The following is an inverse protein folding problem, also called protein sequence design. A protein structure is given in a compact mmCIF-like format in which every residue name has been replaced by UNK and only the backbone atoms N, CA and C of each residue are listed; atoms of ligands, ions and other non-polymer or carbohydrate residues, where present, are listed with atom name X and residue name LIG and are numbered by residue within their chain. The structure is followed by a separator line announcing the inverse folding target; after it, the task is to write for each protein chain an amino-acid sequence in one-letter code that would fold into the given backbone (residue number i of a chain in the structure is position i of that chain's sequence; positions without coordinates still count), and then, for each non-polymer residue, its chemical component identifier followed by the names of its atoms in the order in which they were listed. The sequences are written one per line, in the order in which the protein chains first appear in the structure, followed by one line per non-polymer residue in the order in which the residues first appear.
data_IF_086927255278
#
_entry.id   IF_086927255278
#
_cell.length_a   1.000
_cell.length_b   1.000
_cell.length_c   1.000
_cell.angle_alpha   90.00
_cell.angle_beta   90.00
_cell.angle_gamma   90.00
#
_symmetry.space_group_name_H-M   'P 1'
#
loop_
_entity.id
_entity.type
_entity.pdbx_description
1 polymer ?
#
# COMPACT_ATOMS: atom_id res chain seq x y z
N UNK A 1 6.12 1.31 -7.13
CA UNK A 1 7.31 2.45 -7.58
C UNK A 1 7.22 3.05 -6.33
N UNK A 2 8.36 3.93 -5.18
CA UNK A 2 8.09 4.48 -4.20
C UNK A 2 7.88 5.84 -4.44
N UNK A 3 7.30 6.48 -4.01
CA UNK A 3 6.47 7.70 -3.93
C UNK A 3 7.45 8.97 -3.52
N UNK A 4 8.57 7.93 -2.15
CA UNK A 4 9.46 9.06 -1.91
C UNK A 4 10.87 8.17 -1.51
N UNK A 5 11.77 8.68 -1.21
CA UNK A 5 13.08 8.09 -0.85
C UNK A 5 13.60 9.14 0.27
N UNK A 6 14.27 8.50 1.85
CA UNK A 6 14.46 9.17 2.05
C UNK A 6 16.09 8.84 2.41
N UNK A 7 17.11 9.44 2.60
CA UNK A 7 18.57 9.46 2.53
C UNK A 7 19.24 10.10 3.80
N UNK A 8 20.08 9.83 3.73
CA UNK A 8 21.47 10.43 5.07
C UNK A 8 22.06 11.62 4.16
N UNK A 9 22.24 12.51 4.51
CA UNK A 9 23.20 13.68 3.89
C UNK A 9 24.45 12.78 4.57
N UNK A 10 25.98 13.17 3.37
CA UNK A 10 26.95 13.07 3.56
C UNK A 10 27.58 13.61 4.50
N UNK A 11 28.87 13.35 5.73
CA UNK A 11 29.52 14.13 6.63
C UNK A 11 28.64 14.64 7.64
N UNK A 12 26.96 14.81 7.56
CA UNK A 12 26.34 15.40 8.33
C UNK A 12 25.26 14.46 9.32
N UNK A 13 24.11 14.51 9.67
CA UNK A 13 23.42 14.15 10.32
C UNK A 13 22.17 14.05 9.90
N UNK A 14 22.09 15.42 8.75
CA UNK A 14 20.65 15.30 7.92
C UNK A 14 20.17 14.21 6.81
N UNK A 15 18.84 14.89 6.90
CA UNK A 15 18.47 13.74 6.42
C UNK A 15 17.42 14.50 5.24
N UNK A 16 17.68 14.12 3.95
CA UNK A 16 17.20 14.34 2.76
C UNK A 16 15.79 13.62 2.62
N UNK A 17 14.81 14.24 1.97
CA UNK A 17 13.52 13.99 1.16
C UNK A 17 13.54 14.44 0.22
N UNK A 18 13.59 13.25 -0.85
CA UNK A 18 13.08 13.32 -2.19
C UNK A 18 11.80 12.53 -2.66
N UNK A 19 10.90 13.30 -3.56
CA UNK A 19 10.03 12.84 -4.22
C UNK A 19 10.48 12.06 -5.76
N UNK A 20 9.89 10.93 -6.09
CA UNK A 20 10.12 10.38 -7.25
C UNK A 20 9.14 10.26 -7.95
N UNK A 21 9.58 11.25 -9.26
CA UNK A 21 8.47 11.37 -10.45
C UNK A 21 8.16 10.09 -10.87
N UNK A 22 7.10 9.57 -11.84
CA UNK A 22 6.54 9.01 -12.50
C UNK A 22 7.75 8.67 -13.54
N UNK A 23 8.55 8.71 -14.19
CA UNK A 23 9.70 9.27 -14.66
C UNK A 23 10.86 8.16 -14.53
N UNK A 24 10.67 7.86 -12.87
CA UNK A 24 12.12 7.55 -12.40
C UNK A 24 12.74 8.38 -11.90
N UNK A 25 12.76 9.65 -12.00
CA UNK A 25 13.53 10.80 -11.37
C UNK A 25 13.27 11.31 -10.25
N UNK A 26 13.83 11.41 -9.44
CA UNK A 26 13.99 11.84 -7.79
C UNK A 26 14.06 13.16 -7.96
N UNK A 27 13.47 14.15 -7.26
CA UNK A 27 13.56 15.68 -7.27
C UNK A 27 13.68 15.95 -5.47
N UNK A 28 14.58 16.26 -5.25
CA UNK A 28 15.47 16.58 -3.84
C UNK A 28 14.32 17.72 -3.37
N UNK A 29 13.63 17.37 -2.11
CA UNK A 29 12.15 18.46 -1.66
C UNK A 29 12.62 19.68 -0.52
N UNK A 30 13.76 18.62 0.24
CA UNK A 30 14.04 19.17 1.38
C UNK A 30 15.37 18.76 1.88
N UNK A 31 16.12 19.12 2.97
CA UNK A 31 17.21 18.69 3.47
C UNK A 31 16.95 19.39 5.39
N UNK A 32 16.35 17.92 5.79
CA UNK A 32 15.98 18.31 7.39
C UNK A 32 17.01 17.87 8.22
N UNK A 33 17.57 19.28 8.85
CA UNK A 33 18.45 19.15 10.08
C UNK A 33 17.86 18.30 11.34
N UNK A 34 19.11 18.54 11.98
CA UNK A 34 18.82 17.43 13.27
C UNK A 34 17.24 18.18 13.63
N UNK A 35 17.47 19.45 13.61
CA UNK A 35 15.83 19.95 14.60
C UNK A 35 14.79 19.66 14.17
N UNK A 36 14.41 19.60 12.76
CA UNK A 36 13.62 19.63 11.71
C UNK A 36 13.27 17.77 12.16
N UNK A 37 14.18 17.05 12.13
CA UNK A 37 14.14 15.45 12.28
C UNK A 37 13.26 14.85 13.54
N UNK A 38 12.39 16.24 14.78
CA UNK A 38 12.13 16.19 15.78
C UNK A 38 10.90 16.39 15.96
N UNK A 39 9.81 15.32 16.15
CA UNK A 39 8.31 15.98 16.41
C UNK A 39 7.76 16.69 17.08
N UNK A 40 8.61 17.51 17.80
CA UNK A 40 7.96 18.58 18.91
C UNK A 40 9.29 19.78 18.95
N UNK A 41 10.56 19.47 18.47
CA UNK A 41 11.37 20.84 18.27
C UNK A 41 11.27 22.07 17.38
N UNK A 42 10.23 21.85 16.77
CA UNK A 42 9.93 22.52 15.66
C UNK A 42 8.39 21.87 15.28
N UNK A 43 7.04 22.30 16.10
CA UNK A 43 6.21 22.45 15.67
C UNK A 43 5.58 23.29 14.42
N UNK A 44 5.61 22.79 13.35
CA UNK A 44 5.31 23.70 11.95
C UNK A 44 3.84 24.69 12.53
N UNK A 45 2.96 24.05 13.77
CA UNK A 45 2.13 25.12 13.80
C UNK A 45 2.00 26.20 15.01
N UNK A 46 3.23 26.41 15.42
CA UNK A 46 3.56 26.83 16.26
C UNK A 46 4.91 27.95 15.65
N UNK A 47 5.62 27.62 15.10
CA UNK A 47 7.12 28.09 14.71
C UNK A 47 7.20 28.40 13.37
N UNK A 48 6.34 27.77 12.52
CA UNK A 48 6.27 27.88 10.57
C UNK A 48 7.61 27.14 10.41
N UNK A 49 8.39 26.27 11.09
CA UNK A 49 9.41 25.49 10.78
C UNK A 49 9.42 23.95 10.02
N UNK A 50 10.16 23.24 9.12
CA UNK A 50 9.53 21.86 8.47
C UNK A 50 9.66 20.72 9.56
N UNK A 51 8.92 19.76 9.44
CA UNK A 51 8.66 18.92 9.90
C UNK A 51 8.84 17.54 9.42
N UNK A 52 10.65 16.73 9.36
CA UNK A 52 10.25 15.33 8.31
C UNK A 52 8.86 14.67 8.63
N UNK A 53 8.62 13.75 9.83
CA UNK A 53 7.44 13.01 9.83
C UNK A 53 6.31 13.52 9.46
N UNK A 54 5.93 15.23 9.76
CA UNK A 54 4.62 15.45 9.10
C UNK A 54 4.99 15.68 7.90
N UNK A 55 5.52 16.26 7.06
CA UNK A 55 6.18 15.95 5.81
C UNK A 55 5.31 14.87 5.15
N UNK A 56 6.36 13.58 5.65
CA UNK A 56 6.02 12.49 5.27
C UNK A 56 4.76 12.22 5.61
N UNK A 57 3.97 12.20 6.47
CA UNK A 57 2.66 12.20 6.29
C UNK A 57 2.04 12.64 5.48
N UNK A 58 1.84 14.16 4.96
CA UNK A 58 1.40 15.33 4.40
C UNK A 58 1.63 14.51 3.03
N UNK A 59 2.84 13.56 2.55
CA UNK A 59 2.50 13.41 1.28
C UNK A 59 2.13 11.94 1.35
N UNK A 60 2.74 10.85 2.17
CA UNK A 60 1.53 9.94 2.05
C UNK A 60 0.12 9.89 1.92
N UNK A 61 -0.64 11.27 2.42
CA UNK A 61 -1.67 11.65 2.42
C UNK A 61 -2.44 12.71 1.03
N UNK A 62 -1.22 12.27 0.07
CA UNK A 62 -1.47 12.54 -1.04
C UNK A 62 -1.57 14.22 -1.50
N UNK A 63 -0.92 15.02 -0.26
CA UNK A 63 -0.50 16.24 -0.28
C UNK A 63 0.60 16.80 -1.28
N UNK A 64 1.00 17.64 -1.82
CA UNK A 64 1.87 18.36 -2.54
C UNK A 64 2.59 18.40 -0.97
N UNK A 65 4.42 18.77 -1.39
CA UNK A 65 5.02 19.15 -0.89
C UNK A 65 5.04 20.69 -0.07
N UNK A 66 4.70 20.86 0.79
CA UNK A 66 4.09 22.26 1.47
C UNK A 66 5.65 23.38 1.24
N UNK A 67 6.46 23.35 0.28
CA UNK A 67 7.70 23.80 0.73
C UNK A 67 8.33 24.46 -0.63
N UNK A 68 8.76 25.82 -0.19
CA UNK A 68 8.96 26.51 -1.49
C UNK A 68 10.04 26.35 -2.68
N UNK A 69 10.40 26.20 -3.84
CA UNK A 69 11.15 26.12 -4.70
C UNK A 69 12.53 26.58 -4.73
N UNK A 70 12.76 27.37 -3.69
CA UNK A 70 13.82 28.30 -3.39
C UNK A 70 14.55 27.99 -2.22
N UNK A 71 13.96 26.85 -1.60
CA UNK A 71 14.35 26.48 -0.55
C UNK A 71 14.92 24.80 -0.88
N UNK A 72 14.73 24.21 -1.94
CA UNK A 72 15.25 22.93 -2.20
C UNK A 72 16.80 22.96 -3.12
N UNK A 73 17.41 23.57 -1.73
CA UNK A 73 18.75 23.55 -2.36
C UNK A 73 19.38 22.21 -3.48
N UNK A 74 19.99 23.16 -4.12
CA UNK A 74 20.99 22.09 -5.30
C UNK A 74 21.95 21.21 -4.65
N UNK A 75 21.65 20.49 -3.26
CA UNK A 75 22.62 19.40 -2.59
C UNK A 75 23.19 18.35 -3.46
N UNK A 76 24.11 18.29 -4.26
CA UNK A 76 24.41 16.73 -4.68
C UNK A 76 25.15 15.96 -3.70
N UNK A 77 25.22 16.09 -2.22
CA UNK A 77 25.68 15.32 -1.34
C UNK A 77 24.39 14.56 -1.11
N UNK A 78 22.64 15.51 -0.86
CA UNK A 78 21.85 14.79 -1.03
C UNK A 78 21.39 13.94 -1.08
N UNK A 79 21.45 14.24 -2.44
CA UNK A 79 20.68 12.78 -3.42
C UNK A 79 22.02 12.03 -3.74
N UNK A 80 23.44 11.57 -2.94
CA UNK A 80 24.08 10.68 -3.13
C UNK A 80 24.37 9.55 -1.98
N UNK A 81 23.46 10.00 -1.16
CA UNK A 81 23.23 9.60 0.66
C UNK A 81 22.63 8.20 0.21
N UNK A 82 22.62 7.31 1.59
CA UNK A 82 22.32 6.13 1.49
C UNK A 82 20.95 6.63 1.93
N UNK A 83 19.84 5.55 1.32
CA UNK A 83 18.66 4.63 1.68
C UNK A 83 18.43 4.81 3.40
N UNK A 84 17.42 5.25 3.71
CA UNK A 84 16.85 4.87 5.11
C UNK A 84 15.76 4.92 5.19
N UNK A 85 15.01 4.15 6.12
CA UNK A 85 13.75 4.10 5.87
C UNK A 85 13.21 4.34 6.61
N UNK A 86 11.94 5.05 6.60
CA UNK A 86 10.95 6.14 8.10
C UNK A 86 10.77 5.20 9.33
N UNK A 87 10.15 4.21 9.20
CA UNK A 87 10.52 2.96 10.58
C UNK A 87 11.78 3.10 11.24
N UNK A 88 13.01 2.83 10.41
CA UNK A 88 14.40 3.24 11.39
C UNK A 88 14.52 4.49 11.75
N UNK A 89 14.06 5.83 10.90
CA UNK A 89 14.13 7.17 11.83
C UNK A 89 13.07 7.48 12.92
N UNK A 90 12.16 6.41 12.82
CA UNK A 90 10.83 6.82 13.85
C UNK A 90 11.81 6.17 15.23
N UNK A 91 12.24 4.99 15.45
CA UNK A 91 12.98 4.02 15.82
C UNK A 91 14.03 4.96 16.77
N UNK A 92 15.03 5.16 15.79
CA UNK A 92 16.02 6.38 16.04
C UNK A 92 15.59 7.77 17.07
N UNK A 93 14.37 8.17 16.48
CA UNK A 93 13.45 9.15 17.25
C UNK A 93 13.26 8.54 18.81
N UNK A 94 12.65 7.79 18.74
CA UNK A 94 12.31 6.93 20.31
C UNK A 94 13.11 6.87 21.14
N UNK A 95 14.36 6.13 20.70
CA UNK A 95 15.72 6.12 21.35
C UNK A 95 16.28 7.44 21.88
N UNK A 96 16.36 8.74 21.08
CA UNK A 96 16.53 9.56 21.26
C UNK A 96 15.79 10.50 22.44
N UNK A 97 14.27 9.81 22.61
CA UNK A 97 13.42 10.59 23.80
C UNK A 97 13.70 9.77 24.59
N UNK A 98 14.17 8.44 24.77
CA UNK A 98 14.56 7.86 25.81
C UNK A 98 15.33 8.01 26.45
N UNK A 99 16.36 8.62 26.01
CA UNK A 99 18.24 8.64 26.31
C UNK A 99 18.06 9.81 27.54
N UNK A 100 17.03 10.61 27.34
CA UNK A 100 16.42 11.92 28.47
C UNK A 100 17.62 13.11 28.31
N UNK A 101 17.60 13.16 27.57
CA UNK A 101 18.74 14.65 27.43
C UNK A 101 17.99 15.77 27.54
N UNK A 102 17.81 16.20 28.76
CA UNK A 102 17.40 17.84 29.42
C UNK A 102 15.89 18.21 29.13
N UNK A 103 15.39 17.45 28.18
CA UNK A 103 13.86 17.85 27.31
C UNK A 103 13.15 16.65 27.10
N UNK A 104 13.41 15.49 28.22
CA UNK A 104 12.49 14.44 28.19
C UNK A 104 10.98 14.46 28.48
N UNK A 105 10.73 15.54 28.85
CA UNK A 105 9.20 15.85 28.73
C UNK A 105 9.14 16.34 27.17
N UNK A 106 9.51 17.23 26.36
CA UNK A 106 9.15 16.97 25.17
C UNK A 106 9.39 16.61 24.09
N UNK A 107 9.53 14.77 24.36
CA UNK A 107 9.42 13.93 23.30
C UNK A 107 8.37 12.46 23.22
N UNK A 108 7.40 12.94 24.32
CA UNK A 108 6.35 11.51 24.84
C UNK A 108 6.00 10.97 23.35
N UNK A 109 5.89 11.64 22.41
CA UNK A 109 4.96 11.13 21.30
C UNK A 109 6.27 10.30 20.27
N UNK A 110 7.29 10.94 20.41
CA UNK A 110 8.15 10.31 19.59
C UNK A 110 8.67 8.64 19.91
N UNK A 111 8.48 8.64 21.00
CA UNK A 111 8.12 6.99 21.38
C UNK A 111 7.14 6.40 21.15
N UNK A 112 6.16 6.16 20.30
CA UNK A 112 5.14 6.01 19.83
C UNK A 112 4.96 6.18 18.41
N UNK A 113 5.54 7.24 17.57
CA UNK A 113 5.69 7.72 16.25
C UNK A 113 5.41 6.26 15.57
N UNK A 114 6.44 5.31 15.22
CA UNK A 114 5.83 4.59 14.18
C UNK A 114 4.42 3.85 14.58
N UNK A 115 4.15 3.26 15.57
CA UNK A 115 2.18 3.53 15.59
C UNK A 115 1.83 4.24 15.10
N UNK A 116 1.61 5.63 15.51
CA UNK A 116 0.86 6.44 15.60
C UNK A 116 0.64 6.98 13.79
N UNK A 117 1.98 6.82 12.98
CA UNK A 117 1.79 6.66 11.76
C UNK A 117 1.08 5.48 11.07
N UNK A 118 1.66 4.91 11.43
CA UNK A 118 1.30 3.73 11.27
C UNK A 118 -0.18 3.61 11.08
N UNK A 119 -1.06 4.01 12.38
CA UNK A 119 -3.00 4.24 12.50
C UNK A 119 -2.87 4.89 11.29
N UNK A 120 -2.74 6.12 11.51
CA UNK A 120 -2.81 7.31 10.21
C UNK A 120 -2.77 7.02 9.13
N UNK A 121 -2.07 6.59 8.87
CA UNK A 121 -1.94 5.79 7.32
C UNK A 121 -3.23 5.28 6.86
N UNK A 122 -2.91 3.84 7.60
CA UNK A 122 -4.08 2.37 7.82
C UNK A 122 -5.59 2.95 7.58
N UNK A 123 -5.94 3.93 8.84
CA UNK A 123 -7.33 4.42 8.60
C UNK A 123 -7.61 5.18 7.25
N UNK A 124 -6.61 5.90 6.59
CA UNK A 124 -7.26 6.74 5.16
C UNK A 124 -7.08 5.36 3.75
N UNK A 125 -6.05 4.65 3.70
CA UNK A 125 -5.50 3.71 3.28
C UNK A 125 -7.14 2.83 3.01
N UNK A 126 -7.17 2.13 4.32
CA UNK A 126 -8.61 1.14 4.59
C UNK A 126 -9.44 1.68 3.92
N UNK A 127 -10.50 0.90 2.91
CA UNK A 127 -11.64 1.88 2.91
C UNK A 127 -13.01 0.94 2.58
N UNK A 128 -13.29 -0.38 3.74
CA UNK A 128 -14.60 -1.05 3.99
C UNK A 128 -15.46 -0.91 3.35
N UNK A 129 -15.98 0.57 3.07
CA UNK A 129 -17.29 1.05 2.54
C UNK A 129 -17.39 1.28 1.66
N UNK A 130 -16.08 1.65 0.62
CA UNK A 130 -16.28 2.17 -0.41
C UNK A 130 -17.05 0.99 -1.33
N UNK A 131 -17.53 1.50 -2.46
CA UNK A 131 -18.21 0.62 -3.61
C UNK A 131 -17.08 -0.56 -4.45
N UNK A 132 -17.55 -1.50 -4.89
CA UNK A 132 -16.37 -2.55 -5.18
C UNK A 132 -16.52 -1.56 -7.14
N UNK A 133 -14.93 -2.09 -7.39
CA UNK A 133 -14.44 -1.29 -8.22
C UNK A 133 -15.02 -2.69 -9.43
N UNK A 134 -16.11 -2.24 -10.48
CA UNK A 134 -16.24 -3.49 -11.40
C UNK A 134 -16.49 -2.72 -12.90
N UNK A 135 -16.36 -1.70 -12.82
CA UNK A 135 -16.75 -1.35 -14.18
C UNK A 135 -14.96 -0.89 -14.57
N UNK A 136 -14.81 -2.48 -15.13
CA UNK A 136 -13.53 -2.02 -15.81
C UNK A 136 -13.43 -2.36 -17.51
N UNK A 137 -13.73 -2.42 -18.20
CA UNK A 137 -13.73 -3.04 -19.07
C UNK A 137 -13.62 -1.78 -20.41
N UNK A 138 -13.19 -1.92 -20.97
CA UNK A 138 -12.79 -1.30 -22.73
C UNK A 138 -12.01 0.23 -22.25
N UNK A 139 -13.27 1.00 -21.52
CA UNK A 139 -13.04 2.61 -21.66
C UNK A 139 -12.62 3.51 -20.53
N UNK A 140 -12.84 2.26 -19.26
CA UNK A 140 -12.74 2.24 -18.27
C UNK A 140 -11.50 1.51 -17.27
N UNK A 141 -10.50 1.30 -18.18
CA UNK A 141 -9.34 0.20 -17.56
C UNK A 141 -8.25 1.12 -16.64
N UNK A 142 -7.41 0.17 -16.04
CA UNK A 142 -6.62 0.62 -14.89
C UNK A 142 -5.38 1.40 -16.09
N UNK A 143 -5.15 0.22 -17.14
CA UNK A 143 -4.00 1.90 -17.99
C UNK A 143 -4.52 2.74 -18.83
N UNK A 144 -5.74 2.92 -19.25
CA UNK A 144 -6.53 4.24 -19.49
C UNK A 144 -6.94 5.20 -18.44
N UNK A 145 -7.78 5.25 -17.92
CA UNK A 145 -8.75 6.14 -17.26
C UNK A 145 -9.63 5.85 -16.20
N UNK A 146 -9.45 5.16 -15.36
CA UNK A 146 -10.15 4.55 -14.23
C UNK A 146 -9.90 6.05 -13.17
N UNK A 147 -11.39 5.95 -12.26
CA UNK A 147 -11.06 7.18 -11.67
C UNK A 147 -10.07 7.10 -10.44
N UNK A 148 -9.75 5.64 -10.21
CA UNK A 148 -9.36 5.32 -8.68
C UNK A 148 -7.68 5.05 -9.33
N UNK A 149 -7.30 5.58 -10.31
CA UNK A 149 -5.94 4.48 -10.39
C UNK A 149 -4.59 4.90 -9.96
N UNK A 150 -4.49 5.90 -9.39
CA UNK A 150 -3.31 6.38 -8.67
C UNK A 150 -3.73 6.76 -7.03
N UNK A 151 -4.93 5.97 -6.87
CA UNK A 151 -4.91 5.94 -5.01
C UNK A 151 -4.28 4.58 -4.71
N UNK A 152 -3.78 4.97 -3.18
CA UNK A 152 -3.39 3.68 -2.50
C UNK A 152 -4.40 2.56 -2.77
N UNK A 153 -3.62 1.36 -2.62
CA UNK A 153 -4.68 0.36 -2.91
C UNK A 153 -4.89 0.03 -1.35
N UNK A 154 -6.33 -0.27 -1.28
CA UNK A 154 -7.16 -0.72 0.49
C UNK A 154 -6.05 -2.05 0.53
N UNK A 155 -5.26 -2.35 1.50
CA UNK A 155 -4.29 -3.32 2.00
C UNK A 155 -5.18 -4.69 2.26
N UNK A 156 -6.74 -4.30 2.64
CA UNK A 156 -7.55 -5.29 2.63
C UNK A 156 -8.47 -5.97 1.13
N UNK A 157 -7.99 -4.63 0.31
CA UNK A 157 -9.47 -5.57 -0.50
C UNK A 157 -9.12 -6.65 -0.84
N UNK A 158 -10.02 -7.70 -0.99
CA UNK A 158 -9.98 -8.55 -2.32
C UNK A 158 -9.20 -8.14 -4.01
N UNK A 159 -8.76 -8.81 -4.40
CA UNK A 159 -8.10 -8.45 -6.17
C UNK A 159 -8.11 -9.82 -6.50
N UNK A 160 -9.23 -9.19 -7.75
CA UNK A 160 -9.94 -10.46 -8.42
C UNK A 160 -9.61 -10.27 -10.34
N UNK A 161 -8.71 -11.36 -10.49
CA UNK A 161 -7.94 -11.27 -12.06
C UNK A 161 -8.52 -12.60 -12.86
N UNK A 162 -8.14 -12.18 -14.40
CA UNK A 162 -8.82 -12.81 -15.11
C UNK A 162 -10.11 -13.02 -15.27
N UNK A 163 -11.28 -12.22 -14.91
CA UNK A 163 -12.94 -12.26 -14.97
C UNK A 163 -12.82 -11.70 -16.56
N UNK A 164 -12.32 -10.64 -16.81
CA UNK A 164 -12.44 -9.99 -18.56
C UNK A 164 -11.16 -10.08 -19.53
N UNK A 165 -10.44 -10.64 -18.89
CA UNK A 165 -8.90 -11.31 -20.39
C UNK A 165 -9.74 -11.99 -21.47
N UNK A 166 -8.81 -11.24 -22.36
CA UNK A 166 -9.26 -11.68 -23.97
C UNK A 166 -9.40 -12.99 -24.17
N UNK A 167 -8.18 -13.93 -23.26
CA UNK A 167 -8.11 -15.19 -23.19
C UNK A 167 -9.44 -15.82 -22.81
N UNK A 168 -10.22 -15.61 -22.29
CA UNK A 168 -11.41 -16.12 -21.33
C UNK A 168 -12.42 -16.02 -22.26
N UNK A 169 -12.68 -16.75 -23.25
CA UNK A 169 -13.86 -16.89 -23.86
C UNK A 169 -14.54 -18.19 -23.15
N UNK A 170 -14.31 -18.70 -22.24
CA UNK A 170 -14.62 -20.06 -22.04
C UNK A 170 -14.75 -19.95 -20.21
N UNK A 171 -15.16 -18.86 -19.58
CA UNK A 171 -14.93 -18.72 -17.91
C UNK A 171 -13.85 -19.67 -17.36
N UNK A 172 -12.65 -19.65 -17.72
CA UNK A 172 -11.25 -20.07 -17.56
C UNK A 172 -11.34 -19.57 -16.12
N UNK A 173 -10.71 -20.19 -15.23
CA UNK A 173 -10.54 -20.21 -13.95
C UNK A 173 -9.79 -18.63 -13.73
N UNK A 174 -10.20 -17.83 -12.17
CA UNK A 174 -10.10 -16.64 -12.20
C UNK A 174 -9.34 -17.05 -10.56
N UNK A 175 -8.60 -15.63 -10.42
CA UNK A 175 -7.58 -15.79 -8.97
C UNK A 175 -8.10 -14.60 -8.37
N UNK A 176 -8.53 -14.79 -6.96
CA UNK A 176 -8.54 -13.94 -5.71
C UNK A 176 -7.46 -13.44 -5.10
N UNK A 177 -7.25 -12.45 -4.54
CA UNK A 177 -6.08 -12.32 -3.50
C UNK A 177 -6.42 -11.46 -2.35
N UNK A 178 -7.15 -11.77 -1.30
CA UNK A 178 -7.16 -11.43 -0.08
C UNK A 178 -6.02 -10.79 0.79
N UNK A 179 -6.26 -9.00 0.35
CA UNK A 179 -5.09 -8.30 0.70
C UNK A 179 -3.65 -8.04 0.09
N UNK A 180 -2.63 -7.12 0.04
CA UNK A 180 -1.94 -7.13 -0.56
C UNK A 180 -0.53 -7.68 0.34
N UNK A 181 -0.96 -8.47 1.39
CA UNK A 181 0.33 -9.53 1.79
C UNK A 181 0.22 -10.41 0.76
N UNK A 182 -1.38 -11.63 1.08
CA UNK A 182 -1.45 -12.32 0.02
C UNK A 182 -0.70 -12.31 -1.42
N UNK A 183 -1.40 -11.03 -1.64
CA UNK A 183 -0.59 -10.75 -3.45
C UNK A 183 0.54 -10.96 -3.68
N UNK A 184 1.63 -9.90 -2.41
CA UNK A 184 2.72 -10.40 -2.60
C UNK A 184 3.51 -11.82 -2.01
N UNK A 185 2.79 -12.27 -1.40
CA UNK A 185 3.57 -13.65 -1.00
C UNK A 185 3.22 -14.57 -2.35
N UNK A 186 2.24 -14.82 -2.65
CA UNK A 186 2.11 -15.29 -3.77
C UNK A 186 3.04 -14.96 -5.54
N UNK A 187 3.12 -13.75 -5.92
CA UNK A 187 3.39 -13.21 -6.74
C UNK A 187 5.09 -13.37 -6.94
N UNK A 188 6.03 -13.28 -5.61
CA UNK A 188 7.22 -14.01 -5.11
C UNK A 188 6.95 -15.31 -5.09
N UNK A 189 6.54 -16.06 -5.29
CA UNK A 189 6.72 -17.37 -5.42
C UNK A 189 6.62 -17.78 -6.47
N UNK A 190 5.73 -17.03 -7.85
CA UNK A 190 5.36 -17.18 -9.10
C UNK A 190 6.74 -16.49 -9.96
N UNK A 191 6.77 -15.60 -9.92
CA UNK A 191 7.81 -14.88 -10.35
C UNK A 191 8.92 -15.17 -10.36
N UNK A 192 10.26 -15.06 -11.77
CA UNK A 192 11.50 -15.31 -11.96
C UNK A 192 12.38 -13.97 -11.00
N UNK A 193 13.45 -14.30 -11.04
CA UNK A 193 14.57 -13.71 -10.44
C UNK A 193 14.39 -12.43 -11.16
N UNK A 194 14.03 -11.61 -12.44
CA UNK A 194 14.18 -10.61 -12.82
C UNK A 194 12.93 -9.49 -12.30
N UNK A 195 11.87 -9.95 -12.22
CA UNK A 195 10.56 -9.35 -11.75
C UNK A 195 10.64 -8.90 -10.10
N UNK A 196 10.83 -10.07 -9.51
CA UNK A 196 10.95 -10.00 -7.82
C UNK A 196 11.71 -8.74 -7.44
N UNK A 197 12.51 -8.27 -7.71
CA UNK A 197 13.13 -6.89 -7.36
C UNK A 197 11.86 -5.57 -7.24
N UNK A 198 11.39 -5.65 -7.89
CA UNK A 198 10.48 -4.49 -8.19
C UNK A 198 9.57 -4.67 -7.39
N UNK A 199 9.11 -6.01 -7.21
CA UNK A 199 8.04 -6.48 -6.32
C UNK A 199 8.56 -6.38 -4.39
N UNK A 200 9.94 -6.79 -4.49
CA UNK A 200 10.53 -6.72 -3.36
C UNK A 200 10.25 -5.43 -2.64
N UNK A 201 10.88 -4.57 -2.93
CA UNK A 201 10.50 -2.76 -2.98
C UNK A 201 9.59 -2.39 -2.74
N UNK A 202 8.29 -2.49 -3.37
CA UNK A 202 7.26 -2.30 -3.23
C UNK A 202 6.79 -2.90 -1.74
N UNK A 203 6.95 -4.06 -1.15
CA UNK A 203 6.20 -4.71 -0.24
C UNK A 203 7.32 -4.29 0.85
N UNK A 204 8.97 -3.85 0.61
CA UNK A 204 9.17 -3.36 1.65
C UNK A 204 8.98 -1.57 1.63
N UNK A 205 8.82 -1.16 1.17
CA UNK A 205 8.33 0.13 1.11
C UNK A 205 6.72 0.43 2.00
N UNK A 206 5.88 -0.44 1.64
CA UNK A 206 4.81 -0.76 2.28
C UNK A 206 4.83 -0.98 4.30
N UNK A 207 6.25 -2.00 4.41
CA UNK A 207 6.81 -1.77 5.81
C UNK A 207 7.00 -1.24 6.36
N UNK A 208 8.20 -0.34 5.62
CA UNK A 208 8.96 0.88 5.97
C UNK A 208 9.00 1.61 6.21
N UNK A 209 8.12 1.98 5.11
CA UNK A 209 7.77 3.41 4.84
C UNK A 209 6.19 3.92 5.06
N UNK A 210 5.39 3.16 5.18
CA UNK A 210 3.60 2.77 4.96
C UNK A 210 3.63 3.58 3.31
N UNK A 211 4.35 3.21 2.49
CA UNK A 211 4.35 3.55 1.10
C UNK A 211 3.42 2.41 0.27
N UNK A 212 2.17 2.38 0.49
CA UNK A 212 1.09 1.71 -0.24
C UNK A 212 1.34 1.96 -1.85
N UNK A 213 0.92 0.67 -2.72
CA UNK A 213 0.91 1.07 -4.06
C UNK A 213 -0.31 1.52 -4.10
N UNK A 214 -0.33 1.85 -5.72
CA UNK A 214 -1.61 2.48 -5.93
C UNK A 214 -2.10 1.17 -6.95
N UNK A 215 -3.68 1.14 -6.88
CA UNK A 215 -4.29 0.22 -7.71
C UNK A 215 -4.08 -0.26 -9.26
N UNK A 216 -3.42 1.11 -10.13
CA UNK A 216 -2.50 0.94 -11.17
C UNK A 216 -1.31 -0.15 -11.09
N UNK A 217 -0.54 0.24 -10.48
CA UNK A 217 0.60 -0.63 -10.01
C UNK A 217 0.37 -2.17 -9.35
N UNK A 218 -0.42 -2.20 -8.85
CA UNK A 218 -1.74 -3.37 -8.52
C UNK A 218 -1.84 -4.16 -9.40
N UNK A 219 -2.35 -3.55 -10.08
CA UNK A 219 -3.37 -3.91 -11.82
C UNK A 219 -1.31 -4.81 -12.36
N UNK A 220 -0.93 -3.35 -12.67
CA UNK A 220 0.38 -4.44 -13.16
C UNK A 220 0.96 -5.43 -12.91
N UNK A 221 1.33 -5.11 -11.48
CA UNK A 221 1.83 -6.21 -11.13
C UNK A 221 1.39 -8.00 -11.53
N UNK A 222 -0.20 -7.72 -11.27
CA UNK A 222 -1.25 -8.49 -11.88
C UNK A 222 -0.70 -8.92 -13.31
N UNK A 223 -0.46 -8.09 -14.25
CA UNK A 223 -0.44 -8.45 -15.70
C UNK A 223 -2.21 -8.06 -15.71
N UNK A 224 -3.22 -7.71 -15.10
CA UNK A 224 -4.35 -7.77 -15.65
C UNK A 224 -4.66 -6.31 -15.24
N UNK A 225 -5.38 -5.48 -16.38
CA UNK A 225 -5.67 -4.08 -16.36
C UNK A 225 -7.18 -4.22 -16.57
N UNK A 226 -8.02 -4.99 -16.40
CA UNK A 226 -9.32 -5.41 -16.09
C UNK A 226 -9.48 -6.05 -14.45
N UNK A 227 -8.56 -5.82 -13.28
CA UNK A 227 -8.88 -6.29 -12.32
C UNK A 227 -10.07 -5.70 -11.91
N UNK A 228 -10.68 -6.33 -11.09
CA UNK A 228 -11.95 -5.89 -9.75
C UNK A 228 -11.50 -5.69 -8.49
N UNK A 229 -11.60 -5.11 -7.92
CA UNK A 229 -11.80 -4.63 -6.70
C UNK A 229 -12.66 -4.60 -5.74
N UNK A 230 -12.73 -5.13 -4.42
CA UNK A 230 -13.79 -5.31 -3.31
C UNK A 230 -13.18 -5.06 -2.02
N UNK A 231 -13.59 -4.17 -1.49
CA UNK A 231 -13.01 -3.77 -0.14
C UNK A 231 -13.62 -4.20 0.95
N UNK A 232 -14.98 -5.67 0.69
CA UNK A 232 -14.97 -6.18 1.82
C UNK A 232 -15.15 -7.89 1.60
N UNK A 233 -15.68 -8.46 2.13
CA UNK A 233 -15.92 -10.20 2.23
C UNK A 233 -17.35 -10.13 1.23
N UNK A 234 -18.40 -9.30 1.74
CA UNK A 234 -19.97 -9.00 1.44
C UNK A 234 -20.08 -8.84 0.10
N UNK A 235 -19.33 -7.36 -0.02
CA UNK A 235 -19.52 -6.69 -1.56
C UNK A 235 -19.07 -7.93 -2.69
N UNK A 236 -17.64 -8.75 -2.54
CA UNK A 236 -17.32 -9.76 -3.26
C UNK A 236 -18.02 -11.04 -3.18
N UNK A 237 -18.96 -11.30 -2.01
CA UNK A 237 -19.79 -12.77 -2.40
C UNK A 237 -21.25 -12.15 -2.94
N UNK A 238 -21.80 -10.78 -3.13
CA UNK A 238 -23.00 -10.53 -3.52
C UNK A 238 -22.62 -10.19 -4.80
N UNK A 239 -21.56 -9.87 -5.28
CA UNK A 239 -20.95 -9.77 -6.98
C UNK A 239 -20.70 -11.17 -6.91
N UNK A 240 -20.58 -12.15 -7.25
CA UNK A 240 -20.58 -13.25 -7.33
C UNK A 240 -21.67 -13.97 -7.36
N UNK A 241 -22.93 -13.60 -5.87
CA UNK A 241 -24.18 -14.54 -6.04
C UNK A 241 -25.05 -13.68 -7.27
N UNK A 242 -25.00 -12.37 -7.64
CA UNK A 242 -25.52 -11.67 -8.59
C UNK A 242 -25.24 -12.11 -10.05
N UNK A 243 -23.76 -12.29 -10.68
CA UNK A 243 -23.17 -12.79 -11.55
C UNK A 243 -23.28 -13.94 -11.91
N UNK A 244 -23.22 -15.24 -10.85
CA UNK A 244 -23.49 -16.70 -10.61
C UNK A 244 -24.97 -16.64 -11.51
N UNK A 245 -25.63 -15.80 -11.24
CA UNK A 245 -27.28 -15.87 -11.32
C UNK A 245 -27.30 -15.37 -12.72
N UNK A 246 -27.10 -14.11 -12.83
CA UNK A 246 -27.16 -13.74 -14.56
C UNK A 246 -26.06 -14.34 -15.39
N UNK A 247 -25.16 -14.90 -15.44
CA UNK A 247 -24.14 -15.82 -15.84
C UNK A 247 -23.64 -14.65 -16.86
N UNK A 248 -23.13 -13.44 -16.63
CA UNK A 248 -22.65 -12.39 -17.36
C UNK A 248 -21.30 -12.13 -17.72
N UNK A 249 -20.60 -12.33 -15.98
CA UNK A 249 -19.23 -12.18 -15.95
C UNK A 249 -18.39 -13.42 -16.08
N UNK A 250 -19.53 -14.41 -14.59
CA UNK A 250 -19.02 -15.74 -13.81
C UNK A 250 -20.53 -16.45 -14.01
N UNK A 251 -20.18 -17.55 -13.99
CA UNK A 251 -20.66 -19.23 -13.71
C UNK A 251 -20.53 -19.17 -11.91
N UNK A 252 -21.85 -19.80 -11.16
CA UNK A 252 -20.96 -20.78 -10.10
C UNK A 252 -20.78 -21.92 -10.08
N UNK A 253 -20.00 -22.40 -11.02
CA UNK A 253 -19.10 -23.34 -11.24
C UNK A 253 -17.75 -23.02 -11.39
N UNK A 254 -17.92 -21.41 -12.04
CA UNK A 254 -16.47 -20.97 -12.31
C UNK A 254 -15.53 -21.61 -11.07
N UNK A 255 -14.10 -22.01 -11.58
CA UNK A 255 -13.16 -22.57 -11.10
C UNK A 255 -12.67 -20.65 -10.46
N UNK A 256 -11.74 -20.67 -9.31
CA UNK A 256 -11.39 -20.26 -8.41
C UNK A 256 -10.02 -20.40 -7.33
N UNK A 257 -8.99 -20.00 -8.00
CA UNK A 257 -7.77 -19.98 -7.41
C UNK A 257 -8.16 -18.94 -6.52
N UNK A 258 -7.90 -19.01 -4.99
CA UNK A 258 -8.17 -18.31 -3.61
C UNK A 258 -6.77 -17.80 -2.71
N UNK A 259 -6.43 -16.89 -2.58
CA UNK A 259 -5.05 -16.64 -2.18
C UNK A 259 -5.18 -15.67 -1.21
N UNK A 260 -4.99 -16.28 0.53
CA UNK A 260 -5.19 -15.31 1.70
C UNK A 260 -4.18 -15.90 2.52
N UNK A 261 -4.26 -14.62 3.55
CA UNK A 261 -2.97 -15.08 4.83
C UNK A 261 -4.00 -15.43 5.66
N UNK A 262 -3.91 -16.87 5.89
CA UNK A 262 -5.27 -17.44 6.64
C UNK A 262 -4.93 -16.75 8.40
N UNK A 263 -6.41 -17.06 8.68
CA UNK A 263 -6.91 -16.04 10.15
C UNK A 263 -6.04 -17.67 11.56
N UNK A 264 -5.04 -16.85 11.95
CA UNK A 264 -4.09 -17.50 12.90
C UNK A 264 -5.18 -17.66 14.04
N UNK A 265 -6.37 -17.48 14.34
CA UNK A 265 -7.43 -17.68 15.49
C UNK A 265 -8.74 -18.80 14.62
N UNK A 266 -8.83 -19.18 13.44
CA UNK A 266 -9.73 -20.06 12.58
C UNK A 266 -9.13 -21.42 12.58
N UNK A 267 -9.60 -22.57 13.69
CA UNK A 267 -9.42 -23.77 13.21
C UNK A 267 -9.45 -24.27 12.03
N UNK A 268 -8.65 -25.24 11.32
CA UNK A 268 -8.69 -25.68 10.10
C UNK A 268 -10.03 -26.27 9.46
N UNK A 269 -11.28 -27.22 10.61
CA UNK A 269 -12.39 -27.65 10.57
C UNK A 269 -13.29 -26.61 10.92
N UNK A 270 -13.39 -25.30 11.03
CA UNK A 270 -13.93 -23.99 10.96
C UNK A 270 -14.37 -23.52 9.39
N UNK A 271 -15.86 -23.65 9.45
CA UNK A 271 -16.61 -23.24 7.52
C UNK A 271 -16.23 -22.34 7.28
N UNK A 272 -15.81 -21.49 7.74
CA UNK A 272 -15.17 -19.94 7.55
C UNK A 272 -13.84 -20.05 7.27
N UNK A 273 -13.22 -21.21 7.52
CA UNK A 273 -11.47 -21.20 7.58
C UNK A 273 -10.84 -21.54 5.88
N UNK A 274 -10.02 -20.36 5.23
CA UNK A 274 -9.70 -20.31 4.15
C UNK A 274 -8.10 -20.72 4.72
N UNK A 275 -7.58 -21.85 3.08
CA UNK A 275 -6.09 -22.19 3.45
C UNK A 275 -5.64 -20.79 2.41
N UNK A 276 -3.98 -20.82 2.64
CA UNK A 276 -3.15 -20.23 2.60
C UNK A 276 -3.29 -19.83 0.88
N UNK A 277 -2.83 -21.19 -0.14
CA UNK A 277 -4.05 -21.85 -1.27
C UNK A 277 -4.50 -22.13 -1.53
N UNK A 278 -6.18 -22.28 -1.85
CA UNK A 278 -7.38 -23.45 -1.95
C UNK A 278 -7.52 -22.70 -3.54
N UNK A 279 -8.24 -23.94 -4.31
CA UNK A 279 -9.17 -23.76 -5.07
C UNK A 279 -10.64 -24.57 -4.94
N UNK A 280 -11.55 -23.15 -5.41
CA UNK A 280 -13.15 -23.87 -5.07
C UNK A 280 -13.93 -23.48 -6.46
N UNK A 281 -14.86 -23.59 -6.11
CA UNK A 281 -16.27 -22.71 -6.97
C UNK A 281 -15.91 -21.53 -6.87
N UNK A 282 -16.89 -20.40 -7.54
CA UNK A 282 -17.09 -19.29 -6.63
C UNK A 282 -18.30 -18.90 -5.96
N UNK A 283 -18.91 -20.32 -6.16
CA UNK A 283 -20.30 -20.11 -5.20
C UNK A 283 -19.89 -20.62 -3.55
N UNK A 284 -18.84 -21.90 -3.80
CA UNK A 284 -18.62 -22.42 -2.34
C UNK A 284 -17.74 -21.05 -2.04
N UNK A 285 -16.97 -20.14 -2.65
CA UNK A 285 -16.10 -18.78 -2.15
C UNK A 285 -17.04 -17.75 -1.44
N UNK A 286 -18.23 -17.65 -2.48
CA UNK A 286 -18.92 -16.87 -1.49
C UNK A 286 -19.79 -17.22 -0.30
N UNK A 287 -19.94 -18.29 -0.43
CA UNK A 287 -20.75 -19.10 1.00
C UNK A 287 -19.20 -19.03 2.41
N UNK A 288 -18.24 -19.11 1.99
CA UNK A 288 -17.03 -19.49 2.91
C UNK A 288 -17.02 -17.77 3.46
N UNK A 289 -16.66 -16.90 2.72
CA UNK A 289 -16.30 -15.25 2.90
C UNK A 289 -17.33 -14.92 3.59
N UNK A 290 -18.81 -15.24 3.29
CA UNK A 290 -19.63 -14.04 3.74
C UNK A 290 -21.22 -15.33 3.56
N UNK A 291 -21.50 -16.32 4.66
CA UNK A 291 -22.10 -16.95 5.01
C UNK A 291 -23.63 -16.60 4.78
N UNK A 292 -24.84 -16.97 4.02
CA UNK A 292 -26.15 -16.61 4.76
C UNK A 292 -26.68 -17.20 5.63
N UNK A 293 -27.14 -16.37 6.19
CA UNK A 293 -28.32 -16.17 7.46
C UNK A 293 -29.35 -17.19 7.05
#
# INVERSE_FOLDING_TARGET
MTRFELRTVSASRDIALLINDDSGSSRLVHVYGEQEQYPLGTDRYYRNLPNLFLDVIDLLDGNDPLIDEESAGSDPDAIKGNAISLKTLTQRAAHAAADGSGNARRFKDARSLWALMTNHVETRVRRPDDDPIVDVRRTKNWKKNQPMRAVPADPDAWFVTGVYSRSNQMRDPLAVYRGLDALFATMLSELDETAAPNLVHARDAVRVNLDYPTYAEVAAILDDSNMLVFHNDQSLADWIRTQSKEQEAIHAETPVQVHVIPDPVLDEDDPRYLPADSTMTAAHLANVIAPRE
#
